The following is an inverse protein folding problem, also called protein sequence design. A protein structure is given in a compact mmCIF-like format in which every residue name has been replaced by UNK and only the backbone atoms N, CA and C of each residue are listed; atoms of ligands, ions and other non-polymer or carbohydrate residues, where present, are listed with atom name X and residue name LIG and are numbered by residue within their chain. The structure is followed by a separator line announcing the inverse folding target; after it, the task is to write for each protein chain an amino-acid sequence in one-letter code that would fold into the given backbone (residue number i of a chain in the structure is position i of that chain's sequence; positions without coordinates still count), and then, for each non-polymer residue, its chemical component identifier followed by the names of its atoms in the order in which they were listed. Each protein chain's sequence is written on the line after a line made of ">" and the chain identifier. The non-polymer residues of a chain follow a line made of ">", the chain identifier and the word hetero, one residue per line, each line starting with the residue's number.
data_IF_493086748871
#
_entry.id   IF_493086748871
#
_cell.length_a   1.000
_cell.length_b   1.000
_cell.length_c   1.000
_cell.angle_alpha   90.00
_cell.angle_beta   90.00
_cell.angle_gamma   90.00
#
_symmetry.space_group_name_H-M   'P 1'
#
loop_
_entity.id
_entity.type
_entity.pdbx_description
1 polymer ?
#
# COMPACT_ATOMS: atom_id res chain seq x y z
N UNK A 1 -22.44 18.57 -20.82
CA UNK A 1 -21.04 17.92 -20.59
C UNK A 1 -20.65 17.33 -21.78
N UNK A 2 -19.80 17.67 -22.38
CA UNK A 2 -19.27 16.76 -23.69
C UNK A 2 -18.68 15.12 -23.64
N UNK A 3 -19.32 14.59 -24.57
CA UNK A 3 -18.94 12.92 -24.30
C UNK A 3 -16.93 13.42 -23.89
N UNK A 4 -16.60 13.29 -24.57
CA UNK A 4 -14.79 13.51 -24.24
C UNK A 4 -14.71 13.39 -22.59
N UNK A 5 -15.39 14.56 -22.02
CA UNK A 5 -15.10 14.55 -20.15
C UNK A 5 -15.55 13.36 -19.80
N UNK A 6 -16.57 12.49 -20.37
CA UNK A 6 -17.36 11.35 -19.43
C UNK A 6 -16.33 10.24 -19.81
N UNK A 7 -15.99 9.97 -20.77
CA UNK A 7 -14.53 9.18 -21.19
C UNK A 7 -13.29 8.86 -20.38
N UNK A 8 -12.84 10.08 -20.01
CA UNK A 8 -11.84 10.63 -19.46
C UNK A 8 -12.04 10.18 -17.80
N UNK A 9 -13.12 10.32 -17.58
CA UNK A 9 -13.72 10.04 -16.04
C UNK A 9 -13.66 8.76 -15.63
N UNK A 10 -14.63 7.90 -16.47
CA UNK A 10 -14.44 6.50 -16.26
C UNK A 10 -13.09 5.30 -16.60
N UNK A 11 -11.90 6.24 -17.07
CA UNK A 11 -10.62 5.75 -17.69
C UNK A 11 -9.55 5.99 -16.00
N UNK A 12 -10.60 7.15 -15.67
CA UNK A 12 -9.61 7.45 -14.03
C UNK A 12 -10.29 6.50 -13.03
N UNK A 13 -11.38 6.36 -13.14
CA UNK A 13 -11.88 5.86 -12.48
C UNK A 13 -11.57 4.19 -11.79
N UNK A 14 -11.42 3.80 -13.58
CA UNK A 14 -10.77 2.25 -13.96
C UNK A 14 -9.47 2.31 -13.08
N UNK A 15 -8.63 3.08 -13.56
CA UNK A 15 -7.35 2.97 -13.00
C UNK A 15 -7.20 3.18 -11.22
N UNK A 16 -8.09 4.32 -10.66
CA UNK A 16 -8.13 3.84 -9.26
C UNK A 16 -8.60 2.77 -8.75
N UNK A 17 -9.71 2.46 -9.20
CA UNK A 17 -9.58 0.90 -8.70
C UNK A 17 -8.17 -0.24 -8.90
N UNK A 18 -7.87 0.00 -10.38
CA UNK A 18 -6.96 -1.21 -10.41
C UNK A 18 -5.88 -0.74 -9.43
N UNK A 19 -5.38 0.67 -8.84
CA UNK A 19 -4.49 1.01 -7.73
C UNK A 19 -4.68 0.41 -6.63
N UNK A 20 -6.03 0.62 -6.37
CA UNK A 20 -6.54 0.21 -4.65
C UNK A 20 -6.38 -1.75 -4.87
N UNK A 21 -7.03 -2.66 -5.91
CA UNK A 21 -6.08 -4.00 -6.21
C UNK A 21 -5.06 -4.48 -5.89
N UNK A 22 -4.17 -3.68 -6.12
CA UNK A 22 -2.77 -3.67 -5.69
C UNK A 22 -2.51 -3.01 -4.82
N UNK A 23 -2.44 -2.34 -3.61
CA UNK A 23 -2.12 -1.48 -2.86
C UNK A 23 -2.89 -1.45 -1.97
N UNK A 24 -2.23 -1.69 -0.38
CA UNK A 24 -3.11 -1.49 0.74
C UNK A 24 -2.48 -0.24 1.69
N UNK A 25 -3.45 0.76 2.48
CA UNK A 25 -3.12 1.58 3.65
C UNK A 25 -2.48 1.42 4.19
N UNK A 26 -1.77 2.17 5.60
CA UNK A 26 -1.04 1.74 6.22
C UNK A 26 -2.22 1.00 7.72
N UNK A 27 -3.55 1.73 7.33
CA UNK A 27 -4.55 1.18 8.50
C UNK A 27 -4.99 -0.75 8.32
N UNK A 28 -4.60 -0.94 6.77
CA UNK A 28 -4.76 -2.64 6.08
C UNK A 28 -3.56 -3.31 6.20
N UNK A 29 -2.42 -2.66 6.61
CA UNK A 29 -1.23 -3.11 6.40
C UNK A 29 -1.41 -3.49 8.20
N UNK A 30 -1.40 -2.67 8.69
CA UNK A 30 -1.68 -3.03 10.33
C UNK A 30 -2.36 -4.13 11.06
N UNK A 31 -3.60 -4.41 10.09
CA UNK A 31 -4.77 -5.30 10.41
C UNK A 31 -3.99 -6.81 9.75
N UNK A 32 -3.48 -6.92 8.29
CA UNK A 32 -2.60 -7.58 8.42
C UNK A 32 -1.24 -8.59 8.78
N UNK A 33 -0.94 -7.60 9.55
CA UNK A 33 0.66 -7.38 10.37
C UNK A 33 -0.32 -7.92 11.91
N UNK A 34 -1.48 -7.51 12.16
CA UNK A 34 -2.32 -8.24 13.78
C UNK A 34 -0.93 -6.85 14.67
N UNK A 35 -1.03 -5.76 14.11
CA UNK A 35 -0.18 -4.57 15.00
C UNK A 35 -0.96 -3.44 15.03
N UNK A 36 -0.73 -2.06 16.02
CA UNK A 36 -1.02 -1.11 16.09
C UNK A 36 -0.64 -0.29 15.10
N UNK A 37 -1.73 1.05 14.46
CA UNK A 37 -0.85 1.57 13.19
C UNK A 37 -0.03 2.69 13.36
N UNK A 38 0.92 2.53 14.73
CA UNK A 38 1.52 3.36 15.29
C UNK A 38 3.47 2.80 14.94
N UNK A 39 2.69 1.34 15.34
CA UNK A 39 3.65 0.12 14.39
C UNK A 39 4.09 0.25 13.21
N UNK A 40 3.13 -0.34 12.50
CA UNK A 40 3.28 -0.43 11.30
C UNK A 40 3.51 0.79 10.47
N UNK A 41 3.26 2.17 11.00
CA UNK A 41 4.23 3.45 10.48
C UNK A 41 5.27 3.24 11.16
N UNK A 42 5.94 2.68 11.88
CA UNK A 42 7.32 2.41 12.61
C UNK A 42 8.17 1.53 11.78
N UNK A 43 7.61 0.49 11.53
CA UNK A 43 7.76 -0.57 10.09
C UNK A 43 8.10 -0.13 8.76
N UNK A 44 7.52 0.89 8.59
CA UNK A 44 7.43 1.68 6.96
C UNK A 44 8.89 2.63 7.39
N UNK A 45 9.02 2.86 8.41
CA UNK A 45 10.49 3.95 8.25
C UNK A 45 11.70 3.05 9.06
N UNK A 46 11.40 1.87 8.99
CA UNK A 46 12.36 1.06 9.83
C UNK A 46 13.68 0.97 8.42
N UNK A 47 14.97 0.50 8.93
CA UNK A 47 16.07 -0.34 7.74
C UNK A 47 15.71 -1.25 7.00
N UNK A 48 14.32 -2.02 7.01
CA UNK A 48 13.97 -2.93 6.10
C UNK A 48 12.25 -3.02 6.26
N UNK A 49 12.01 -1.95 5.16
CA UNK A 49 10.19 -1.58 5.23
C UNK A 49 9.88 -2.72 4.47
N UNK A 50 8.53 -2.48 4.43
CA UNK A 50 8.01 -3.46 3.48
C UNK A 50 7.73 -2.62 1.82
N UNK A 51 7.29 -3.33 1.12
CA UNK A 51 7.41 -3.08 -0.19
C UNK A 51 6.16 -1.63 -0.38
N UNK A 52 6.52 -0.88 -0.17
CA UNK A 52 5.58 0.25 -0.51
C UNK A 52 6.02 1.77 -1.50
N UNK A 53 5.16 2.48 -1.82
CA UNK A 53 4.97 3.67 -2.47
C UNK A 53 4.42 5.01 -1.64
N UNK A 54 5.35 6.00 -1.40
CA UNK A 54 5.13 7.25 -0.73
C UNK A 54 4.40 7.98 -1.63
N UNK A 55 3.29 8.73 -1.82
CA UNK A 55 2.68 9.73 -2.52
C UNK A 55 2.84 10.68 -1.15
N UNK A 56 3.32 11.91 -1.29
CA UNK A 56 3.05 12.64 0.14
C UNK A 56 3.05 12.33 0.95
N UNK A 57 2.03 12.25 1.99
CA UNK A 57 2.24 11.85 3.23
C UNK A 57 1.47 10.62 3.84
N UNK A 58 0.91 9.82 2.53
CA UNK A 58 0.78 8.34 2.01
C UNK A 58 1.83 7.42 1.90
N UNK A 59 1.33 6.22 2.57
CA UNK A 59 2.20 4.76 2.32
C UNK A 59 0.87 3.91 1.14
N UNK A 60 1.43 3.21 0.95
CA UNK A 60 0.88 2.86 -0.70
C UNK A 60 1.37 1.36 -0.20
N UNK A 61 1.05 0.12 0.18
CA UNK A 61 1.79 -1.06 0.82
C UNK A 61 1.68 -1.56 -0.76
N UNK A 62 2.46 -2.30 -1.45
CA UNK A 62 2.31 -3.04 -2.66
C UNK A 62 1.77 -5.03 -2.35
N UNK A 63 0.42 -5.11 -2.48
CA UNK A 63 -0.01 -6.42 -1.52
C UNK A 63 0.93 -7.34 -2.27
N UNK A 64 0.81 -7.82 -3.22
CA UNK A 64 1.72 -8.93 -4.20
C UNK A 64 3.19 -9.28 -3.27
N UNK A 65 3.43 -8.28 -2.62
CA UNK A 65 5.12 -8.84 -2.50
C UNK A 65 5.45 -8.72 -1.05
N UNK A 66 3.99 -8.94 -0.42
CA UNK A 66 4.35 -9.13 1.36
C UNK A 66 5.08 -10.36 1.34
N UNK A 67 4.34 -11.27 0.83
CA UNK A 67 4.68 -12.91 0.69
C UNK A 67 6.59 -12.84 1.11
N UNK A 68 7.01 -12.16 -0.33
CA UNK A 68 8.24 -11.94 -0.53
C UNK A 68 9.21 -11.37 0.52
N UNK A 69 8.15 -10.06 0.87
CA UNK A 69 9.00 -9.31 2.25
C UNK A 69 9.02 -9.96 3.33
N UNK A 70 8.01 -10.68 3.97
CA UNK A 70 8.11 -11.68 5.17
C UNK A 70 8.76 -13.06 5.25
N UNK A 71 9.29 -13.25 4.34
CA UNK A 71 10.25 -14.54 3.80
C UNK A 71 11.80 -13.79 4.00
N UNK A 72 11.89 -12.50 4.16
CA UNK A 72 13.25 -12.23 4.28
C UNK A 72 13.05 -11.42 5.61
N UNK A 73 12.28 -11.75 6.22
CA UNK A 73 12.47 -11.04 7.59
C UNK A 73 12.27 -12.11 8.59
N UNK A 74 12.67 -13.15 8.25
CA UNK A 74 12.61 -14.45 9.19
C UNK A 74 14.01 -14.28 10.08
N UNK A 75 13.40 -14.39 11.65
CA UNK A 75 14.30 -14.13 12.46
C UNK A 75 14.88 -12.43 12.87
N UNK A 76 14.24 -11.86 12.44
CA UNK A 76 14.50 -9.97 12.12
C UNK A 76 13.52 -9.94 13.69
N UNK A 77 13.76 -8.93 14.62
CA UNK A 77 12.82 -8.06 15.72
C UNK A 77 13.04 -6.76 15.17
N UNK A 78 11.61 -5.92 15.64
CA UNK A 78 11.60 -4.89 15.33
C UNK A 78 10.83 -3.93 16.25
#
# INVERSE_FOLDING_TARGET
>A
MSETVRDLTEMVKEHRRKVEEKTIGVKEFAEIMGVGESTAREMLRSSNPPPYIKVGNRYRIIISRIDEWLNKLIGQEF
#
